data_IF_970947207653
#
_entry.id   IF_970947207653
#
_cell.length_a   1.000
_cell.length_b   1.000
_cell.length_c   1.000
_cell.angle_alpha   90.00
_cell.angle_beta   90.00
_cell.angle_gamma   90.00
#
_symmetry.space_group_name_H-M   'P 1'
#
loop_
_entity.id
_entity.type
_entity.pdbx_description
1 polymer ?
#
# COMPACT_ATOMS: atom_id res chain seq x y z
N UNK A 1 21.85 16.57 -1.49
CA UNK A 1 20.96 16.47 -1.66
C UNK A 1 20.67 16.17 -3.03
N UNK A 2 21.16 17.44 -3.91
CA UNK A 2 20.87 17.17 -5.46
C UNK A 2 21.75 15.96 -6.12
N UNK A 3 23.07 15.51 -5.47
CA UNK A 3 24.02 14.49 -6.04
C UNK A 3 23.26 13.23 -5.51
N UNK A 4 23.00 13.17 -4.35
CA UNK A 4 22.17 11.65 -4.07
C UNK A 4 20.76 11.33 -4.94
N UNK A 5 20.03 12.41 -4.89
CA UNK A 5 18.68 12.56 -5.29
C UNK A 5 19.07 12.12 -7.24
N UNK A 6 20.43 12.83 -7.42
CA UNK A 6 20.32 13.01 -9.31
C UNK A 6 20.77 11.04 -9.45
N UNK A 7 21.62 10.26 -8.25
CA UNK A 7 22.23 9.09 -8.35
C UNK A 7 21.07 8.16 -8.20
N UNK A 8 19.94 8.28 -7.27
CA UNK A 8 19.00 7.65 -7.01
C UNK A 8 17.99 7.61 -8.31
N UNK A 9 18.05 9.01 -9.20
CA UNK A 9 17.11 9.07 -9.95
C UNK A 9 17.72 8.41 -11.23
N UNK A 10 18.83 8.86 -11.59
CA UNK A 10 19.46 8.40 -12.81
C UNK A 10 19.54 6.31 -12.52
N UNK A 11 19.63 5.57 -11.72
CA UNK A 11 19.58 4.49 -11.35
C UNK A 11 18.06 3.73 -11.47
N UNK A 12 16.93 4.59 -11.33
CA UNK A 12 15.85 4.61 -11.33
C UNK A 12 14.90 4.75 -12.99
N UNK A 13 15.67 5.46 -13.36
CA UNK A 13 14.92 6.00 -15.18
C UNK A 13 15.61 5.12 -15.86
N UNK A 14 17.00 4.44 -15.47
CA UNK A 14 18.11 3.59 -16.14
C UNK A 14 18.02 2.22 -16.27
N UNK A 15 17.74 1.89 -15.05
CA UNK A 15 17.95 -0.02 -14.40
C UNK A 15 16.07 -0.10 -14.21
N UNK A 16 15.40 0.55 -13.90
CA UNK A 16 13.62 -0.26 -13.36
C UNK A 16 12.72 -0.13 -14.31
N UNK A 17 12.71 -1.57 -14.65
CA UNK A 17 12.02 -1.59 -16.07
C UNK A 17 10.25 -2.08 -15.26
N UNK A 18 9.04 -2.16 -16.19
CA UNK A 18 8.27 -1.75 -15.61
C UNK A 18 7.92 -3.27 -14.56
N UNK A 19 6.84 -2.98 -13.25
CA UNK A 19 6.67 -4.11 -12.50
C UNK A 19 6.36 -5.28 -12.88
N UNK A 20 5.69 -5.53 -14.12
CA UNK A 20 5.49 -6.76 -14.67
C UNK A 20 6.90 -7.88 -15.29
N UNK A 21 8.13 -6.66 -15.99
CA UNK A 21 8.67 -7.82 -16.13
C UNK A 21 10.05 -7.75 -14.73
N UNK A 22 9.60 -7.16 -13.56
CA UNK A 22 10.00 -7.75 -12.64
C UNK A 22 9.44 -9.01 -11.78
N UNK A 23 7.93 -9.45 -11.90
CA UNK A 23 7.27 -10.34 -11.85
C UNK A 23 8.22 -11.61 -12.87
N UNK A 24 7.93 -11.37 -13.85
CA UNK A 24 8.51 -12.11 -14.82
C UNK A 24 10.21 -13.05 -14.44
N UNK A 25 10.88 -11.39 -14.12
CA UNK A 25 12.68 -11.40 -13.86
C UNK A 25 12.45 -12.16 -12.42
N UNK A 26 12.01 -12.15 -11.46
CA UNK A 26 11.97 -13.07 -10.30
C UNK A 26 11.54 -14.46 -10.36
N UNK A 27 10.39 -14.49 -11.57
CA UNK A 27 9.92 -16.08 -11.44
C UNK A 27 11.32 -17.15 -12.03
N UNK A 28 11.64 -16.46 -13.19
CA UNK A 28 13.16 -17.10 -13.77
C UNK A 28 13.85 -17.07 -12.77
N UNK A 29 14.05 -16.34 -12.43
CA UNK A 29 15.58 -16.27 -10.84
C UNK A 29 15.20 -17.49 -9.89
N UNK A 30 13.76 -17.68 -9.89
CA UNK A 30 13.58 -18.57 -8.67
C UNK A 30 13.54 -19.92 -9.67
N UNK A 31 12.91 -20.26 -10.80
CA UNK A 31 13.16 -21.44 -11.28
C UNK A 31 14.66 -21.61 -11.49
N UNK A 32 15.57 -21.08 -11.44
CA UNK A 32 17.26 -21.10 -11.49
C UNK A 32 17.39 -21.62 -10.38
N UNK A 33 17.34 -20.74 -9.64
CA UNK A 33 18.01 -21.17 -7.90
C UNK A 33 17.31 -22.61 -7.77
N UNK A 34 15.68 -23.18 -8.01
CA UNK A 34 15.51 -24.37 -7.96
C UNK A 34 16.11 -25.54 -8.43
N UNK A 35 16.44 -25.17 -9.59
CA UNK A 35 17.20 -26.22 -10.28
C UNK A 35 18.71 -26.11 -10.44
N UNK A 36 19.01 -25.05 -9.73
CA UNK A 36 21.32 -24.56 -9.57
C UNK A 36 21.15 -25.09 -7.89
N UNK A 37 20.57 -24.52 -7.32
CA UNK A 37 20.46 -25.10 -5.82
C UNK A 37 20.04 -26.49 -5.15
N UNK A 38 18.70 -26.51 -5.56
CA UNK A 38 17.85 -28.09 -5.01
C UNK A 38 18.40 -28.76 -5.80
N UNK A 39 18.82 -28.83 -7.17
CA UNK A 39 19.01 -29.72 -8.34
C UNK A 39 17.81 -30.23 -9.13
N UNK A 40 16.53 -29.63 -9.12
CA UNK A 40 15.29 -29.73 -9.77
C UNK A 40 15.46 -29.81 -11.11
N UNK A 41 14.76 -31.14 -11.56
CA UNK A 41 14.35 -30.62 -12.80
C UNK A 41 13.55 -29.45 -13.47
N UNK A 42 13.85 -29.28 -14.95
CA UNK A 42 13.04 -28.12 -15.60
C UNK A 42 11.82 -28.31 -15.49
N UNK A 43 11.19 -29.69 -15.57
CA UNK A 43 10.27 -30.14 -16.04
C UNK A 43 9.40 -29.52 -14.18
N UNK A 44 9.63 -30.49 -13.80
CA UNK A 44 9.35 -30.26 -12.00
C UNK A 44 8.89 -28.47 -11.98
N UNK A 45 10.12 -27.79 -11.67
CA UNK A 45 10.12 -26.44 -11.20
C UNK A 45 8.66 -26.24 -12.81
N UNK A 46 8.60 -26.24 -13.98
CA UNK A 46 7.57 -25.90 -14.63
C UNK A 46 6.46 -26.00 -14.30
N UNK A 47 6.32 -27.19 -14.06
CA UNK A 47 5.47 -28.15 -13.66
C UNK A 47 4.50 -27.79 -11.99
N UNK A 48 5.34 -27.44 -10.91
CA UNK A 48 5.13 -27.11 -9.97
C UNK A 48 4.75 -25.56 -9.75
N UNK A 49 5.32 -24.58 -11.03
CA UNK A 49 4.58 -23.07 -11.19
C UNK A 49 3.89 -23.03 -11.97
N UNK A 50 3.04 -24.28 -12.77
CA UNK A 50 1.81 -23.98 -13.81
C UNK A 50 0.87 -24.65 -12.70
N UNK A 51 1.03 -25.50 -11.84
CA UNK A 51 -0.12 -26.03 -11.01
C UNK A 51 0.19 -25.10 -9.68
N UNK A 52 0.53 -24.39 -8.97
CA UNK A 52 0.48 -23.27 -8.24
C UNK A 52 -0.26 -21.59 -8.90
N UNK A 53 0.21 -21.23 -9.88
CA UNK A 53 0.14 -20.10 -10.77
C UNK A 53 -1.61 -19.54 -10.19
N UNK A 54 -2.49 -20.16 -9.95
CA UNK A 54 -3.35 -19.71 -9.57
C UNK A 54 -4.33 -19.83 -7.89
N UNK A 55 -3.32 -20.24 -6.83
CA UNK A 55 -3.30 -20.48 -5.98
C UNK A 55 -4.25 -19.30 -4.91
N UNK A 56 -3.79 -18.01 -5.66
CA UNK A 56 -3.86 -16.89 -5.24
C UNK A 56 -5.04 -15.91 -5.51
N UNK A 57 -6.35 -16.63 -6.27
CA UNK A 57 -7.62 -16.19 -7.03
C UNK A 57 -8.00 -14.67 -6.02
N UNK A 58 -8.56 -15.74 -5.10
CA UNK A 58 -9.37 -15.12 -3.81
C UNK A 58 -8.80 -13.76 -3.34
N UNK A 59 -7.58 -13.82 -2.90
CA UNK A 59 -6.63 -12.97 -2.24
C UNK A 59 -5.83 -11.56 -3.36
N UNK A 60 -5.79 -12.03 -4.42
CA UNK A 60 -5.89 -11.31 -5.48
C UNK A 60 -7.27 -10.01 -5.80
N UNK A 61 -8.26 -10.72 -5.89
CA UNK A 61 -9.59 -9.97 -5.75
C UNK A 61 -9.59 -9.15 -4.56
N UNK A 62 -9.24 -9.73 -3.29
CA UNK A 62 -9.70 -9.02 -2.24
C UNK A 62 -8.54 -7.37 -2.46
N UNK A 63 -7.32 -7.80 -2.92
CA UNK A 63 -6.84 -6.75 -2.69
C UNK A 63 -7.05 -5.77 -4.15
N UNK A 64 -7.30 -6.17 -5.16
CA UNK A 64 -8.13 -5.35 -6.25
C UNK A 64 -9.18 -4.36 -5.42
N UNK A 65 -10.07 -5.13 -4.66
CA UNK A 65 -11.21 -4.60 -4.69
C UNK A 65 -10.95 -3.22 -3.56
N UNK A 66 -9.77 -3.56 -2.50
CA UNK A 66 -9.25 -2.65 -1.32
C UNK A 66 -9.08 -1.74 -2.44
N UNK A 67 -8.24 -0.93 -3.62
CA UNK A 67 -7.82 -0.20 -4.38
C UNK A 67 -8.55 0.24 -4.92
N UNK A 68 -9.63 -0.35 -5.91
CA UNK A 68 -11.15 0.22 -6.91
C UNK A 68 -11.55 1.09 -5.71
N UNK A 69 -12.19 0.12 -4.83
CA UNK A 69 -13.24 0.74 -3.57
C UNK A 69 -12.57 1.90 -2.77
N UNK A 70 -11.55 1.94 -2.51
CA UNK A 70 -10.81 2.86 -1.95
C UNK A 70 -10.95 4.07 -3.11
N UNK A 71 -10.61 4.34 -3.94
CA UNK A 71 -10.34 5.08 -5.25
C UNK A 71 -11.92 5.68 -4.87
N UNK A 72 -13.38 5.32 -5.05
CA UNK A 72 -14.49 5.48 -4.95
C UNK A 72 -14.92 6.15 -3.54
N UNK A 73 -14.36 5.76 -2.32
CA UNK A 73 -14.62 6.91 -1.23
C UNK A 73 -13.53 7.76 -1.40
N UNK A 74 -12.22 8.40 -2.35
CA UNK A 74 -11.67 9.10 -2.39
C UNK A 74 -12.08 10.32 -3.20
N UNK A 75 -12.21 9.90 -4.29
CA UNK A 75 -13.40 10.58 -5.53
C UNK A 75 -14.98 11.00 -5.16
N UNK A 76 -15.57 10.63 -3.86
CA UNK A 76 -16.69 10.77 -3.02
C UNK A 76 -16.73 12.41 -2.81
N UNK A 77 -18.30 13.28 -3.07
CA UNK A 77 -18.30 14.35 -3.20
C UNK A 77 -18.33 14.82 -1.68
N UNK A 78 -18.39 13.88 -0.16
CA UNK A 78 -18.51 14.33 0.31
C UNK A 78 -16.96 14.77 1.08
N UNK A 79 -15.98 13.58 0.46
CA UNK A 79 -14.78 13.64 0.91
C UNK A 79 -14.37 14.80 0.08
N UNK A 80 -14.42 15.30 -0.75
CA UNK A 80 -14.26 16.61 -1.42
C UNK A 80 -14.37 17.65 -1.12
N UNK A 81 -15.75 17.28 -0.04
CA UNK A 81 -16.16 18.89 0.90
C UNK A 81 -15.26 19.00 2.22
N UNK A 82 -15.11 17.26 2.71
CA UNK A 82 -13.81 17.29 3.80
C UNK A 82 -12.90 17.52 3.66
N UNK A 83 -12.25 17.44 2.40
CA UNK A 83 -10.89 18.08 1.97
C UNK A 83 -10.80 20.16 1.76
N UNK A 84 -11.84 20.43 0.93
CA UNK A 84 -11.83 21.44 0.61
C UNK A 84 -11.70 22.38 1.93
N UNK A 85 -12.75 21.85 3.36
CA UNK A 85 -12.99 22.55 4.77
C UNK A 85 -11.14 22.42 5.32
N UNK A 86 -10.50 21.32 4.88
CA UNK A 86 -9.40 21.15 5.59
C UNK A 86 -8.84 22.25 5.28
N UNK A 87 -8.60 22.34 3.73
CA UNK A 87 -8.02 23.34 3.01
C UNK A 87 -7.76 24.41 3.58
N UNK A 88 -8.91 25.41 3.87
CA UNK A 88 -9.46 26.59 4.34
C UNK A 88 -8.93 26.92 6.22
N UNK A 89 -8.63 26.20 6.35
CA UNK A 89 -7.80 25.92 8.09
C UNK A 89 -6.44 26.26 7.25
N UNK A 90 -5.80 26.13 6.27
CA UNK A 90 -4.94 26.06 6.18
C UNK A 90 -3.88 27.38 5.30
N UNK A 91 -2.72 28.45 5.65
CA UNK A 91 -2.62 29.49 5.62
C UNK A 91 -1.20 29.56 5.23
N UNK A 92 0.25 28.58 5.51
CA UNK A 92 1.60 28.42 4.83
C UNK A 92 1.64 27.51 4.63
N UNK A 93 2.65 27.48 3.90
CA UNK A 93 3.48 26.98 3.60
C UNK A 93 3.98 25.58 3.92
N UNK A 94 4.53 25.84 5.06
CA UNK A 94 4.73 24.57 6.36
C UNK A 94 3.72 23.63 6.44
N UNK A 95 2.50 24.19 6.95
CA UNK A 95 1.46 23.72 7.58
C UNK A 95 0.72 22.94 6.08
N UNK A 96 1.08 23.50 5.20
CA UNK A 96 0.63 22.72 3.76
C UNK A 96 0.85 21.29 3.35
N UNK A 97 2.38 21.41 3.53
CA UNK A 97 2.92 19.72 3.84
C UNK A 97 2.23 19.22 5.26
N UNK A 98 2.19 19.62 6.30
CA UNK A 98 2.19 18.69 7.36
C UNK A 98 1.13 18.23 6.71
N UNK A 99 -0.13 18.94 7.00
CA UNK A 99 -1.53 18.85 6.53
C UNK A 99 -1.26 17.85 4.96
N UNK A 100 -0.97 17.93 4.30
CA UNK A 100 -0.63 16.89 3.29
C UNK A 100 -0.05 15.85 3.77
N UNK A 101 1.03 15.96 4.49
CA UNK A 101 1.45 14.53 5.15
C UNK A 101 0.26 13.89 6.33
N UNK A 102 -0.22 14.50 6.74
CA UNK A 102 -1.18 14.12 7.83
C UNK A 102 -2.59 13.32 7.03
N UNK A 103 -3.11 14.24 6.14
CA UNK A 103 -3.93 13.46 5.26
C UNK A 103 -3.63 12.02 4.37
N UNK A 104 -2.69 12.10 3.93
CA UNK A 104 -2.19 11.06 3.24
C UNK A 104 -1.79 9.93 4.17
N UNK A 105 -1.52 10.26 5.29
CA UNK A 105 -1.00 9.11 6.19
C UNK A 105 -2.27 8.60 7.37
N UNK A 106 -3.14 8.96 7.68
CA UNK A 106 -4.29 8.90 7.86
C UNK A 106 -5.05 8.14 6.91
N UNK A 107 -5.02 8.70 5.73
CA UNK A 107 -5.96 8.14 4.71
C UNK A 107 -5.42 6.74 4.23
N UNK A 108 -3.89 6.50 4.34
CA UNK A 108 -3.69 5.49 3.98
C UNK A 108 -3.45 4.28 5.39
N UNK A 109 -3.35 4.90 6.51
CA UNK A 109 -3.89 3.94 7.96
C UNK A 109 -4.99 3.50 7.88
N UNK A 110 -6.43 4.31 7.68
CA UNK A 110 -7.60 3.79 7.17
C UNK A 110 -7.51 2.88 6.02
N UNK A 111 -6.94 2.91 4.88
CA UNK A 111 -7.40 2.40 3.49
C UNK A 111 -6.54 2.83 3.43
N UNK A 112 -5.20 1.90 2.15
CA UNK A 112 -4.42 2.73 1.46
C UNK A 112 -4.57 2.65 -0.06
N UNK A 113 -5.29 2.19 -0.19
CA UNK A 113 -6.37 2.67 -1.65
C UNK A 113 -7.13 3.50 -1.90
N UNK A 114 -7.47 4.29 -0.32
CA UNK A 114 -7.87 5.70 -0.39
C UNK A 114 -6.81 6.28 -0.49
N UNK A 115 -6.11 6.18 0.94
CA UNK A 115 -4.59 7.56 1.58
C UNK A 115 -3.81 7.81 -0.02
N UNK A 116 -3.31 6.49 -1.10
CA UNK A 116 -2.81 6.89 -2.30
C UNK A 116 -3.50 8.19 -3.29
N UNK A 117 -4.94 7.82 -3.04
CA UNK A 117 -5.32 8.72 -4.00
C UNK A 117 -5.96 10.08 -3.50
N UNK A 118 -6.12 10.37 -1.43
CA UNK A 118 -6.44 11.43 -1.13
C UNK A 118 -5.45 12.25 -1.05
N UNK A 119 -4.00 11.65 -0.84
CA UNK A 119 -2.82 12.50 -0.48
C UNK A 119 -2.70 13.60 -1.76
N UNK A 120 -2.79 12.52 -3.09
CA UNK A 120 -2.48 13.50 -4.42
C UNK A 120 -3.83 14.89 -4.17
N UNK A 121 -4.67 14.54 -4.18
CA UNK A 121 -5.98 15.71 -3.90
C UNK A 121 -5.42 16.40 -3.51
N UNK A 122 -5.63 15.96 -1.69
CA UNK A 122 -5.39 17.05 -0.76
C UNK A 122 -4.13 18.17 -1.24
N UNK A 123 -2.64 17.54 -1.51
CA UNK A 123 -1.70 18.08 -1.69
C UNK A 123 -1.82 19.27 -3.47
N UNK A 124 -2.65 18.93 -4.31
CA UNK A 124 -2.74 19.52 -5.18
C UNK A 124 -3.81 21.13 -4.73
N UNK A 125 -4.63 20.57 -3.89
CA UNK A 125 -5.51 21.98 -3.49
C UNK A 125 -4.61 22.68 -3.20
N UNK A 126 -4.23 22.26 -2.02
CA UNK A 126 -3.09 22.91 -0.88
C UNK A 126 -2.53 24.38 -1.88
N UNK A 127 -1.66 23.57 -2.79
CA UNK A 127 -0.66 23.99 -3.74
C UNK A 127 -1.13 25.39 -4.84
N UNK A 128 -2.39 24.80 -4.83
CA UNK A 128 -3.78 25.51 -5.61
C UNK A 128 -3.58 27.06 -4.93
N UNK A 129 -4.16 26.90 -3.66
CA UNK A 129 -4.25 27.92 -3.09
C UNK A 129 -3.65 28.80 -2.66
N UNK A 130 -2.48 28.36 -1.82
CA UNK A 130 -1.32 29.00 -0.76
C UNK A 130 -0.58 28.54 -1.84
N UNK A 131 0.21 30.37 -2.17
CA UNK A 131 1.57 30.48 -2.69
C UNK A 131 2.87 30.41 -1.64
N UNK A 132 3.89 30.02 -2.46
CA UNK A 132 5.32 29.89 -1.64
C UNK A 132 5.47 28.18 -1.68
N UNK A 133 4.61 27.54 -1.64
CA UNK A 133 4.97 26.18 -1.99
C UNK A 133 4.97 25.51 -2.74
N UNK A 134 6.49 24.73 -2.45
CA UNK A 134 7.18 24.12 -2.99
C UNK A 134 6.61 22.70 -3.89
N UNK A 135 6.13 22.55 -5.00
CA UNK A 135 5.23 21.63 -5.35
C UNK A 135 5.60 20.12 -5.21
N UNK A 136 6.84 19.69 -5.51
CA UNK A 136 7.43 18.61 -5.55
C UNK A 136 7.46 18.26 -4.05
N UNK A 137 7.70 18.96 -3.24
CA UNK A 137 7.73 18.38 -2.15
C UNK A 137 6.31 18.22 -1.11
N UNK A 138 5.32 18.94 -1.60
CA UNK A 138 4.36 18.97 -0.92
C UNK A 138 3.94 17.42 -1.74
N UNK A 139 3.86 17.03 -2.66
CA UNK A 139 3.28 15.48 -3.22
C UNK A 139 3.97 15.07 -3.19
N UNK A 140 5.31 14.90 -2.73
CA UNK A 140 6.31 13.71 -2.13
C UNK A 140 5.65 13.52 -0.59
N UNK A 141 5.74 14.38 0.36
CA UNK A 141 5.13 14.76 1.79
C UNK A 141 3.80 13.89 1.59
N UNK A 142 3.05 14.49 0.75
CA UNK A 142 1.58 13.65 0.87
C UNK A 142 1.58 12.31 0.66
N UNK A 143 2.74 11.62 -0.37
CA UNK A 143 2.74 10.23 -1.02
C UNK A 143 3.80 9.75 0.68
N UNK A 144 4.70 10.58 0.89
CA UNK A 144 5.11 9.92 1.92
C UNK A 144 4.18 8.91 3.19
N UNK A 145 3.36 10.02 3.24
CA UNK A 145 1.95 9.24 4.47
C UNK A 145 1.87 8.03 4.03
N UNK A 146 2.12 7.54 2.89
CA UNK A 146 1.67 5.90 2.50
C UNK A 146 2.05 4.65 3.02
N UNK A 147 3.27 5.22 3.72
CA UNK A 147 4.18 4.61 4.44
C UNK A 147 3.22 3.79 6.01
N UNK A 148 1.76 4.33 6.35
CA UNK A 148 1.04 4.44 6.80
C UNK A 148 0.38 3.10 6.87
N UNK A 149 0.69 2.78 5.54
CA UNK A 149 -0.62 1.44 5.42
C UNK A 149 0.12 0.25 6.31
N UNK A 150 1.51 0.03 6.26
CA UNK A 150 1.90 -1.15 7.16
C UNK A 150 1.59 -1.14 8.55
N UNK A 151 1.43 -0.43 8.90
CA UNK A 151 0.80 0.28 10.40
C UNK A 151 -1.07 -0.01 10.31
N UNK A 152 -1.49 0.30 9.22
CA UNK A 152 -3.07 0.71 9.30
C UNK A 152 -4.23 -0.59 9.58
N UNK A 153 -5.40 -0.28 9.09
CA UNK A 153 -6.64 -1.57 9.54
C UNK A 153 -6.71 -1.80 7.82
N UNK A 154 -5.75 -1.71 7.15
CA UNK A 154 -5.80 -2.41 5.81
C UNK A 154 -4.29 -2.85 5.55
N UNK A 155 -3.21 -3.12 6.46
CA UNK A 155 -2.00 -3.34 6.42
C UNK A 155 -2.18 -4.59 5.69
N UNK A 156 -1.75 -5.06 4.97
CA UNK A 156 -1.83 -6.20 3.67
C UNK A 156 -0.94 -7.89 4.14
N UNK A 157 -0.16 -7.58 4.65
CA UNK A 157 0.56 -8.42 5.64
C UNK A 157 -0.68 -9.01 6.91
N UNK A 158 -0.47 -8.22 8.06
CA UNK A 158 -0.86 -8.24 9.22
C UNK A 158 -2.71 -8.56 9.19
N UNK A 159 -3.45 -8.04 7.97
CA UNK A 159 -4.96 -8.82 7.61
C UNK A 159 -4.83 -9.77 7.09
N UNK A 160 -4.21 -10.46 6.40
CA UNK A 160 -4.18 -11.58 5.23
C UNK A 160 -3.68 -12.77 6.54
N UNK A 161 -2.79 -12.72 7.11
CA UNK A 161 -2.37 -13.63 8.42
C UNK A 161 -3.52 -13.60 9.41
N UNK A 162 -4.28 -12.72 9.92
CA UNK A 162 -5.22 -12.47 10.54
C UNK A 162 -6.79 -12.75 10.16
N UNK A 163 -7.03 -13.26 8.65
CA UNK A 163 -8.18 -14.08 7.82
C UNK A 163 -7.88 -15.22 7.75
N UNK A 164 -9.02 -16.42 8.37
CA UNK A 164 -8.85 -18.01 8.03
C UNK A 164 -9.02 -18.50 6.79
N UNK A 165 -8.53 -19.51 6.40
CA UNK A 165 -8.08 -19.60 5.16
C UNK A 165 -7.05 -18.95 4.32
N UNK A 166 -6.07 -18.39 4.95
CA UNK A 166 -4.85 -17.75 3.99
C UNK A 166 -3.53 -18.97 4.13
N UNK A 167 -2.99 -18.58 3.14
CA UNK A 167 -2.43 -19.85 2.48
C UNK A 167 -1.37 -20.31 3.10
N UNK A 168 -0.70 -19.80 4.22
CA UNK A 168 0.28 -20.29 5.51
C UNK A 168 -0.08 -20.47 6.75
N UNK A 169 -1.62 -20.39 6.73
CA UNK A 169 -2.64 -21.05 7.72
C UNK A 169 -2.14 -22.37 8.65
N UNK A 170 -2.17 -23.03 7.84
CA UNK A 170 -1.45 -24.75 8.29
C UNK A 170 -0.24 -24.40 8.98
N UNK A 171 1.11 -23.67 8.41
CA UNK A 171 2.31 -23.24 9.15
C UNK A 171 2.27 -22.43 10.18
N UNK A 172 1.31 -21.09 10.17
CA UNK A 172 1.85 -20.28 11.16
C UNK A 172 0.39 -20.08 12.54
N UNK A 173 -0.59 -20.83 11.97
CA UNK A 173 -1.94 -20.24 12.34
C UNK A 173 -2.19 -18.87 11.93
N UNK A 174 -3.08 -18.48 12.69
CA UNK A 174 -3.86 -17.36 12.55
C UNK A 174 -3.32 -16.62 13.48
N UNK A 175 -2.86 -15.43 12.96
CA UNK A 175 -2.24 -14.54 14.08
C UNK A 175 -3.35 -13.17 14.41
N UNK A 176 -4.14 -12.66 15.07
CA UNK A 176 -4.95 -11.78 15.53
C UNK A 176 -4.00 -10.17 15.38
N UNK A 177 -4.66 -9.23 15.14
CA UNK A 177 -4.30 -8.18 15.07
C UNK A 177 -3.83 -7.33 15.96
N UNK A 178 -4.21 -8.17 17.58
CA UNK A 178 -3.72 -7.24 18.69
C UNK A 178 -1.97 -8.07 18.96
N UNK A 179 -1.94 -9.24 18.01
CA UNK A 179 -0.60 -9.20 18.10
C UNK A 179 0.31 -8.80 16.74
N UNK A 180 -0.49 -7.59 16.23
CA UNK A 180 0.23 -7.10 14.87
C UNK A 180 0.45 -5.38 15.01
N UNK A 181 -0.68 -5.47 14.11
CA UNK A 181 -0.89 -3.76 14.53
C UNK A 181 -1.59 -2.94 15.52
N UNK A 182 -1.81 -3.72 16.43
CA UNK A 182 -2.53 -3.32 17.96
C UNK A 182 -1.56 -3.49 19.01
N UNK A 183 -0.13 -4.02 18.49
CA UNK A 183 0.38 -4.41 19.92
C UNK A 183 1.31 -2.98 20.02
N UNK A 184 1.78 -2.63 21.33
CA UNK A 184 2.41 -1.74 21.37
C UNK A 184 3.14 -1.13 20.67
N UNK A 185 4.41 -2.06 20.80
CA UNK A 185 5.74 -1.63 19.67
C UNK A 185 4.84 -0.94 17.96
N UNK A 186 3.74 -1.47 18.06
CA UNK A 186 3.90 -0.78 16.30
C UNK A 186 2.56 0.79 16.40
N UNK A 187 1.95 0.04 17.86
CA UNK A 187 0.99 1.54 18.23
C UNK A 187 1.95 2.44 18.63
N UNK A 188 3.65 2.55 19.15
CA UNK A 188 4.10 3.35 19.42
C UNK A 188 4.44 3.98 18.13
N UNK A 189 5.17 2.87 17.11
CA UNK A 189 5.32 3.72 16.35
C UNK A 189 4.69 3.97 15.22
N UNK A 190 3.51 4.22 15.13
CA UNK A 190 2.57 4.78 14.11
C UNK A 190 2.50 6.46 15.33
N UNK A 191 2.11 6.63 15.97
CA UNK A 191 2.34 7.76 17.04
C UNK A 191 3.64 8.75 16.30
N UNK A 192 4.41 7.98 16.76
CA UNK A 192 6.09 8.40 16.72
C UNK A 192 5.82 9.05 15.15
N UNK A 193 5.57 8.23 14.08
CA UNK A 193 5.57 8.58 12.53
C UNK A 193 4.58 9.74 12.46
N UNK A 194 3.33 9.50 13.05
CA UNK A 194 1.87 10.22 13.03
C UNK A 194 2.44 11.56 13.03
N UNK A 195 3.65 11.72 14.14
CA UNK A 195 3.75 13.53 14.62
C UNK A 195 4.77 13.66 14.20
N UNK A 196 6.11 13.16 13.97
CA UNK A 196 7.49 13.32 13.28
C UNK A 196 7.53 13.65 11.94
N UNK A 197 6.57 12.81 11.42
CA UNK A 197 7.06 12.34 9.47
C UNK A 197 6.60 13.96 9.04
N UNK A 198 5.36 14.54 9.72
CA UNK A 198 4.59 15.65 8.75
C UNK A 198 5.99 16.75 9.19
N UNK A 199 6.62 16.94 10.48
CA UNK A 199 7.40 17.97 10.58
C UNK A 199 8.38 17.69 9.94
N UNK A 200 8.67 16.79 9.84
CA UNK A 200 10.72 16.28 9.08
C UNK A 200 9.93 16.97 7.57
N UNK A 201 9.06 16.13 7.11
CA UNK A 201 8.64 16.80 5.91
C UNK A 201 7.91 18.39 5.95
N UNK A 202 7.68 18.85 6.72
CA UNK A 202 7.73 20.66 6.83
C UNK A 202 9.66 21.40 6.92
N UNK A 203 10.28 20.68 7.02
CA UNK A 203 11.03 21.35 7.36
C UNK A 203 12.25 21.15 6.05
N UNK A 204 11.52 20.61 4.96
CA UNK A 204 12.58 20.23 4.08
C UNK A 204 12.04 21.31 3.14
N UNK A 205 11.42 21.85 3.04
CA UNK A 205 10.58 23.41 2.44
C UNK A 205 11.77 23.80 1.88
N UNK A 206 12.06 24.22 0.99
CA UNK A 206 13.44 25.37 0.46
C UNK A 206 12.95 26.68 0.85
N UNK A 207 13.92 27.17 1.53
CA UNK A 207 14.63 28.27 2.36
C UNK A 207 14.00 29.74 1.66
N UNK A 208 14.90 29.69 0.19
CA UNK A 208 15.18 30.53 -0.91
C UNK A 208 13.96 30.60 -1.75
N UNK A 209 13.62 31.56 -2.16
CA UNK A 209 12.54 31.64 -2.82
C UNK A 209 12.70 31.17 -4.40
N UNK A 210 14.00 31.65 -4.73
CA UNK A 210 14.47 30.90 -5.88
C UNK A 210 14.56 29.33 -6.79
N UNK A 211 14.40 28.91 -5.15
CA UNK A 211 14.08 27.04 -5.32
C UNK A 211 12.78 26.51 -5.04
N UNK A 212 11.89 27.50 -4.64
CA UNK A 212 10.36 27.47 -5.04
C UNK A 212 10.10 26.75 -6.15
N UNK A 213 9.40 25.61 -6.36
CA UNK A 213 8.75 25.46 -8.03
C UNK A 213 7.30 25.44 -7.37
N UNK A 214 6.79 26.49 -8.07
CA UNK A 214 5.31 26.80 -7.54
C UNK A 214 4.42 26.01 -8.66
N UNK A 215 3.17 25.38 -7.94
CA UNK A 215 1.88 24.59 -9.10
C UNK A 215 1.80 25.30 -10.11
N UNK A 216 1.53 24.89 -11.50
CA UNK A 216 1.47 25.02 -12.85
C UNK A 216 -0.02 25.19 -13.06
N UNK A 217 -1.29 25.86 -13.38
CA UNK A 217 -2.26 25.70 -13.52
C UNK A 217 -2.19 25.02 -14.75
N UNK A 218 -1.55 25.34 -15.76
CA UNK A 218 -1.70 25.27 -17.26
C UNK A 218 -1.49 23.43 -17.51
N UNK A 219 -0.81 23.18 -16.51
CA UNK A 219 -0.66 21.93 -16.92
C UNK A 219 -1.89 21.23 -16.54
N UNK A 220 -2.71 21.56 -16.36
CA UNK A 220 -4.33 20.80 -16.20
C UNK A 220 -5.30 21.11 -16.35
N UNK A 221 -5.40 21.58 -17.62
CA UNK A 221 -5.94 22.03 -18.62
C UNK A 221 -6.68 20.99 -19.59
N UNK A 222 -7.52 19.86 -18.52
CA UNK A 222 -8.36 18.96 -19.28
C UNK A 222 -9.25 19.68 -19.75
N UNK A 223 -9.52 19.14 -21.54
CA UNK A 223 -10.63 19.51 -21.40
C UNK A 223 -12.22 18.69 -20.50
N UNK A 224 -12.99 19.26 -20.00
CA UNK A 224 -14.37 18.95 -19.76
C UNK A 224 -15.20 18.34 -20.40
N UNK A 225 -14.29 16.49 -20.35
CA UNK A 225 -15.68 15.69 -21.05
C UNK A 225 -16.79 15.92 -20.30
N UNK A 226 -17.57 16.44 -21.19
CA UNK A 226 -19.00 16.88 -21.36
C UNK A 226 -19.23 15.42 -20.33
N UNK A 227 -19.63 15.70 -18.91
CA UNK A 227 -20.55 14.36 -18.20
C UNK A 227 -21.55 13.89 -19.97
N UNK A 228 -21.63 13.22 -19.97
CA UNK A 228 -22.97 12.39 -20.81
C UNK A 228 -24.20 13.00 -20.05
N UNK A 229 -25.04 13.79 -19.82
CA UNK A 229 -26.10 13.93 -19.84
C UNK A 229 -26.61 13.89 -20.91
N UNK A 230 -26.74 12.38 -20.61
CA UNK A 230 -28.17 11.33 -21.15
C UNK A 230 -29.05 11.84 -21.05
N UNK A 231 -29.61 12.34 -21.82
CA UNK A 231 -31.06 12.84 -21.82
C UNK A 231 -32.01 11.31 -21.49
N UNK A 232 -31.93 11.21 -20.35
CA UNK A 232 -32.28 9.62 -20.09
C UNK A 232 -34.19 9.91 -20.25
N UNK A 233 -34.93 9.09 -20.92
CA UNK A 233 -36.12 9.02 -21.21
C UNK A 233 -36.48 8.39 -19.37
N UNK A 234 -37.71 8.94 -18.95
CA UNK A 234 -37.76 8.29 -18.03
C UNK A 234 -38.56 7.14 -17.22
N UNK A 235 -37.56 6.00 -17.78
CA UNK A 235 -38.00 5.00 -17.88
C UNK A 235 -38.07 4.65 -16.11
N UNK A 236 -38.51 3.04 -16.11
CA UNK A 236 -38.03 2.54 -14.55
C UNK A 236 -36.57 2.26 -14.27
N UNK A 237 -36.05 2.14 -14.98
CA UNK A 237 -34.36 1.79 -15.28
C UNK A 237 -33.43 2.91 -14.93
N UNK A 238 -34.14 3.82 -15.31
CA UNK A 238 -33.36 5.07 -15.42
C UNK A 238 -33.72 5.75 -13.78
N UNK A 239 -34.58 5.59 -13.35
CA UNK A 239 -35.10 5.98 -11.94
C UNK A 239 -34.05 5.02 -10.84
N UNK A 240 -34.42 3.72 -11.07
CA UNK A 240 -33.26 3.13 -10.37
C UNK A 240 -32.08 3.35 -10.12
N UNK A 241 -31.51 3.48 -11.54
CA UNK A 241 -29.87 3.62 -11.31
C UNK A 241 -29.61 4.90 -10.72
N UNK A 242 -30.81 5.87 -10.57
CA UNK A 242 -31.15 7.29 -10.27
C UNK A 242 -31.51 7.24 -8.46
N UNK A 243 -31.69 5.97 -8.10
CA UNK A 243 -32.11 5.76 -7.03
C UNK A 243 -31.40 5.87 -5.79
N UNK A 244 -31.41 6.96 -4.94
CA UNK A 244 -30.86 7.80 -3.31
C UNK A 244 -31.55 6.26 -2.53
N UNK A 245 -33.05 6.08 -2.91
CA UNK A 245 -33.44 5.48 -1.69
C UNK A 245 -32.75 3.72 -1.73
N UNK A 246 -32.47 3.30 -2.80
CA UNK A 246 -32.04 1.67 -3.42
C UNK A 246 -30.75 1.79 -2.67
N UNK A 247 -29.68 2.90 -2.67
CA UNK A 247 -28.31 3.30 -2.48
C UNK A 247 -28.51 3.26 -1.14
N UNK A 248 -29.24 4.41 0.01
CA UNK A 248 -29.29 3.99 1.25
C UNK A 248 -29.47 2.75 1.73
N UNK A 249 -30.53 2.66 1.25
CA UNK A 249 -31.50 1.04 1.88
C UNK A 249 -30.15 0.07 2.01
N UNK A 250 -29.38 -0.12 1.03
CA UNK A 250 -28.69 -0.92 0.74
C UNK A 250 -27.59 -0.87 1.21
N UNK A 251 -27.10 0.57 1.94
CA UNK A 251 -25.84 1.27 2.08
C UNK A 251 -26.60 0.84 3.95
N UNK A 252 -28.01 1.12 4.67
CA UNK A 252 -28.02 0.98 5.94
C UNK A 252 -27.65 -0.33 6.41
N UNK A 253 -28.83 -1.56 5.36
CA UNK A 253 -28.52 -2.89 5.31
C UNK A 253 -26.84 -3.55 6.15
N UNK A 254 -25.96 -3.15 4.85
CA UNK A 254 -24.60 -3.37 5.12
C UNK A 254 -24.24 -3.03 6.23
N UNK A 255 -24.35 -1.54 6.79
CA UNK A 255 -23.54 -0.89 8.14
C UNK A 255 -24.42 -1.32 9.26
N UNK A 256 -25.80 -2.03 9.21
CA UNK A 256 -25.97 -2.80 9.99
C UNK A 256 -25.31 -4.27 10.61
N UNK A 257 -25.44 -4.33 8.96
CA UNK A 257 -24.40 -6.02 9.07
C UNK A 257 -23.04 -5.97 9.95
N UNK A 258 -22.32 -4.59 9.75
CA UNK A 258 -20.92 -3.94 10.38
C UNK A 258 -21.30 -4.35 11.65
N UNK A 259 -22.19 -3.77 12.05
CA UNK A 259 -22.26 -3.45 13.30
C UNK A 259 -22.91 -4.95 14.09
N UNK A 260 -23.16 -5.92 13.64
CA UNK A 260 -23.42 -6.85 14.48
C UNK A 260 -22.54 -8.04 14.09
N UNK A 261 -22.00 -7.88 12.86
CA UNK A 261 -20.20 -8.86 12.94
C UNK A 261 -19.60 -8.45 13.86
N UNK A 262 -19.67 -7.11 14.59
CA UNK A 262 -18.21 -7.20 15.65
C UNK A 262 -19.24 -6.70 16.77
N UNK A 263 -20.68 -6.73 16.76
CA UNK A 263 -21.05 -6.93 18.31
C UNK A 263 -21.11 -8.78 18.77
N UNK A 264 -21.19 -9.60 17.82
CA UNK A 264 -20.95 -11.01 17.71
C UNK A 264 -19.54 -11.22 18.13
N UNK A 265 -18.69 -10.66 18.39
CA UNK A 265 -17.08 -10.87 18.57
C UNK A 265 -16.52 -11.17 17.38
N UNK A 266 -16.62 -10.75 16.38
CA UNK A 266 -15.50 -11.02 14.95
C UNK A 266 -14.64 -9.58 15.44
N UNK A 267 -13.94 -10.44 14.48
CA UNK A 267 -12.51 -9.33 14.33
C UNK A 267 -12.44 -8.76 12.91
N UNK A 268 -11.54 -7.83 12.59
CA UNK A 268 -11.21 -7.19 11.03
C UNK A 268 -10.79 -8.01 10.66
N UNK A 269 -10.98 -8.30 9.10
CA UNK A 269 -10.47 -9.40 8.26
C UNK A 269 -10.40 -8.68 7.06
N UNK A 270 -9.60 -9.05 6.03
CA UNK A 270 -9.49 -8.42 4.47
C UNK A 270 -11.34 -8.70 3.95
N UNK A 271 -12.45 -9.09 4.78
CA UNK A 271 -13.44 -9.07 3.95
C UNK A 271 -14.40 -8.08 4.54
N UNK A 272 -14.33 -7.84 6.00
CA UNK A 272 -15.45 -7.06 6.36
C UNK A 272 -14.92 -5.68 6.17
N UNK A 273 -12.94 -5.46 6.00
CA UNK A 273 -12.53 -4.13 5.67
C UNK A 273 -12.90 -3.56 3.97
N UNK A 274 -13.00 -4.80 3.07
CA UNK A 274 -13.68 -4.64 1.70
C UNK A 274 -15.25 -4.65 1.78
N UNK A 275 -16.07 -4.82 2.84
CA UNK A 275 -17.46 -4.70 2.83
C UNK A 275 -17.69 -3.50 3.28
N UNK A 276 -16.84 -2.87 4.42
CA UNK A 276 -16.90 -1.60 4.93
C UNK A 276 -16.86 -0.63 3.88
N UNK A 277 -15.71 -0.35 3.09
CA UNK A 277 -15.58 0.13 2.26
C UNK A 277 -16.92 0.29 1.06
N UNK A 278 -17.01 -0.74 0.55
CA UNK A 278 -18.37 -0.83 -0.25
C UNK A 278 -19.28 0.23 -0.36
N UNK A 279 -19.89 -0.32 1.16
CA UNK A 279 -21.18 -0.02 1.57
C UNK A 279 -21.38 1.42 2.16
N UNK A 280 -19.98 2.17 2.62
CA UNK A 280 -19.69 3.04 2.74
C UNK A 280 -19.31 4.49 1.66
N UNK A 281 -18.85 3.42 0.69
CA UNK A 281 -18.99 3.71 -1.02
C UNK A 281 -20.15 4.51 -1.72
N UNK A 282 -21.29 3.60 -1.01
CA UNK A 282 -22.49 3.02 -2.31
C UNK A 282 -23.11 4.60 -1.27
N UNK A 283 -23.10 4.29 0.00
CA UNK A 283 -23.93 6.09 1.14
C UNK A 283 -23.00 6.80 0.33
N UNK A 284 -21.87 7.20 0.06
CA UNK A 284 -21.16 8.55 -0.19
C UNK A 284 -21.55 9.10 -1.37
N UNK A 285 -21.37 8.43 -2.30
CA UNK A 285 -21.56 8.27 -3.58
C UNK A 285 -23.33 9.06 -3.84
N UNK A 286 -24.43 7.92 -3.12
CA UNK A 286 -25.62 8.49 -3.50
C UNK A 286 -26.75 7.56 -4.53
N UNK A 287 -26.06 7.29 -5.54
CA UNK A 287 -26.43 7.16 -6.58
C UNK A 287 -26.24 5.74 -7.01
N UNK A 288 -26.98 4.60 -7.61
CA UNK A 288 -26.18 3.58 -8.09
C UNK A 288 -25.11 3.62 -9.68
N UNK A 289 -26.02 4.68 -10.23
CA UNK A 289 -25.10 4.95 -11.33
C UNK A 289 -23.62 5.46 -11.41
N UNK A 290 -23.92 6.94 -10.23
CA UNK A 290 -22.58 7.43 -9.80
C UNK A 290 -21.45 6.39 -9.38
N UNK A 291 -21.85 5.28 -8.12
CA UNK A 291 -20.97 4.42 -7.83
C UNK A 291 -20.05 3.46 -8.83
N UNK A 292 -21.14 3.28 -9.97
CA UNK A 292 -20.92 2.36 -11.16
C UNK A 292 -19.54 3.25 -11.57
N UNK A 293 -20.16 4.63 -12.14
CA UNK A 293 -19.22 5.27 -12.96
C UNK A 293 -17.73 5.64 -12.18
N UNK A 294 -17.83 5.72 -11.26
CA UNK A 294 -16.52 6.03 -10.20
C UNK A 294 -15.69 4.99 -10.25
N UNK A 295 -16.79 3.43 -10.09
CA UNK A 295 -15.39 2.54 -10.10
C UNK A 295 -14.91 2.14 -11.03
N UNK A 296 -16.17 2.48 -12.37
CA UNK A 296 -15.05 1.86 -13.78
C UNK A 296 -13.88 3.02 -13.78
N UNK A 297 -13.85 4.01 -13.51
CA UNK A 297 -12.39 4.77 -13.09
C UNK A 297 -11.04 4.14 -12.19
N UNK A 298 -11.69 3.53 -11.00
CA UNK A 298 -11.17 2.86 -10.30
C UNK A 298 -10.61 1.82 -10.59
N UNK A 299 -11.40 0.70 -11.43
CA UNK A 299 -10.67 -0.28 -12.04
C UNK A 299 -9.54 0.03 -12.93
N UNK A 300 -9.23 1.05 -13.38
CA UNK A 300 -8.31 1.06 -14.13
C UNK A 300 -6.79 1.12 -13.43
N UNK A 301 -7.07 1.31 -12.47
CA UNK A 301 -5.89 1.25 -11.28
C UNK A 301 -5.66 -0.04 -10.75
N UNK A 302 -5.94 -0.98 -10.91
CA UNK A 302 -6.01 -2.30 -10.50
C UNK A 302 -5.69 -3.46 -11.48
N UNK A 303 -4.98 -3.14 -12.65
CA UNK A 303 -4.11 -3.92 -13.65
C UNK A 303 -2.93 -4.93 -13.34
N UNK A 304 -2.06 -3.71 -12.75
CA UNK A 304 -1.25 -4.36 -12.52
C UNK A 304 -0.96 -5.57 -11.50
N UNK A 305 -2.36 -5.34 -10.45
CA UNK A 305 -2.01 -6.34 -9.23
C UNK A 305 -2.73 -7.52 -9.59
N UNK A 306 -4.15 -7.41 -11.04
CA UNK A 306 -4.48 -8.72 -11.41
C UNK A 306 -3.27 -9.30 -12.45
N UNK A 307 -2.37 -8.94 -13.17
CA UNK A 307 -1.50 -9.35 -13.69
C UNK A 307 -0.32 -10.05 -13.13
N UNK A 308 0.26 -9.28 -11.86
CA UNK A 308 1.42 -9.17 -11.35
C UNK A 308 0.72 -11.08 -10.63
N UNK A 309 -0.34 -10.83 -10.18
CA UNK A 309 -0.09 -11.84 -8.44
C UNK A 309 -0.33 -13.28 -8.84
N UNK A 310 -0.60 -13.83 -9.65
CA UNK A 310 -0.33 -14.97 -10.52
C UNK A 310 0.91 -15.57 -10.58
N UNK A 311 1.73 -14.75 -10.77
CA UNK A 311 3.26 -14.72 -11.37
C UNK A 311 3.89 -15.15 -9.61
N UNK A 312 3.08 -14.11 -8.54
CA UNK A 312 3.88 -14.51 -7.37
C UNK A 312 3.02 -15.71 -6.66
N UNK A 313 2.01 -16.04 -6.86
CA UNK A 313 1.56 -17.57 -6.54
C UNK A 313 2.30 -18.48 -7.19
N UNK A 314 2.64 -18.76 -8.33
CA UNK A 314 3.93 -19.44 -8.76
C UNK A 314 4.99 -19.38 -8.25
N UNK A 315 5.51 -18.55 -8.15
CA UNK A 315 6.99 -18.45 -7.56
C UNK A 315 6.97 -19.07 -6.49
N UNK A 316 5.60 -19.05 -5.41
CA UNK A 316 5.56 -19.20 -4.01
C UNK A 316 5.46 -21.38 -4.34
N UNK A 317 4.88 -21.86 -5.73
CA UNK A 317 4.87 -23.10 -5.59
C UNK A 317 6.15 -23.29 -5.95
N UNK A 318 6.95 -22.85 -6.84
CA UNK A 318 8.33 -23.16 -6.88
C UNK A 318 8.99 -23.06 -5.57
N UNK A 319 9.13 -21.90 -5.03
CA UNK A 319 9.88 -22.14 -3.40
C UNK A 319 9.24 -23.53 -2.45
N UNK A 320 8.09 -23.37 -2.24
CA UNK A 320 7.75 -24.50 -1.71
C UNK A 320 7.98 -26.18 -2.26
N UNK A 321 8.09 -26.46 -3.58
CA UNK A 321 7.68 -27.83 -3.91
C UNK A 321 9.67 -27.72 -4.31
N UNK A 322 10.65 -27.08 -4.49
CA UNK A 322 11.83 -27.25 -4.72
C UNK A 322 12.72 -27.44 -3.26
N UNK A 323 12.36 -27.02 -1.89
CA UNK A 323 13.37 -26.93 -1.16
C UNK A 323 14.10 -25.86 -0.70
N UNK A 324 13.80 -24.75 -1.59
CA UNK A 324 14.49 -23.27 -1.36
C UNK A 324 13.90 -22.95 -0.51
N UNK A 325 12.70 -22.44 0.19
CA UNK A 325 12.63 -22.11 1.22
C UNK A 325 13.20 -22.41 2.77
N UNK A 326 13.52 -23.88 3.13
CA UNK A 326 14.25 -24.53 3.74
C UNK A 326 16.12 -23.80 3.94
N UNK A 327 16.18 -23.83 2.68
CA UNK A 327 17.66 -23.56 2.04
C UNK A 327 18.09 -22.24 2.32
N UNK A 328 16.96 -20.93 1.91
CA UNK A 328 17.10 -20.17 2.73
C UNK A 328 16.59 -19.46 4.08
N UNK A 329 15.96 -20.13 4.78
CA UNK A 329 15.45 -20.40 5.86
C UNK A 329 16.52 -20.56 6.78
N UNK A 330 17.77 -21.57 6.32
CA UNK A 330 18.69 -22.20 7.17
C UNK A 330 20.31 -20.60 7.13
N UNK A 331 19.95 -20.41 6.05
CA UNK A 331 20.62 -18.78 5.96
C UNK A 331 20.45 -18.35 6.82
N UNK A 332 19.40 -17.51 7.09
CA UNK A 332 19.04 -16.75 8.03
C UNK A 332 19.32 -17.28 9.26
N UNK A 333 18.80 -18.36 9.92
CA UNK A 333 19.07 -19.19 11.00
C UNK A 333 20.54 -19.08 11.83
N UNK A 334 21.61 -19.57 10.70
CA UNK A 334 22.82 -19.84 10.59
C UNK A 334 23.46 -17.55 11.48
N UNK A 335 23.02 -16.91 10.76
CA UNK A 335 23.09 -15.81 11.05
C UNK A 335 22.65 -14.75 12.01
N UNK A 336 21.22 -15.23 12.15
CA UNK A 336 20.57 -14.18 12.99
C UNK A 336 20.11 -15.03 14.53
N UNK A 337 19.59 -14.82 15.47
CA UNK A 337 18.97 -14.69 16.53
C UNK A 337 17.76 -14.53 16.72
N UNK A 338 16.68 -15.32 17.57
CA UNK A 338 15.53 -14.91 18.20
C UNK A 338 15.07 -13.56 17.75
N UNK A 339 15.55 -12.72 18.87
CA UNK A 339 15.82 -11.28 18.70
C UNK A 339 15.89 -10.28 17.29
N UNK A 340 17.20 -10.86 16.88
CA UNK A 340 17.58 -10.50 16.00
C UNK A 340 17.11 -10.92 14.29
N UNK A 341 16.34 -11.63 14.01
CA UNK A 341 15.61 -12.01 12.98
C UNK A 341 14.40 -11.26 12.25
N UNK A 342 13.86 -10.52 13.12
CA UNK A 342 13.18 -9.07 12.99
C UNK A 342 13.87 -8.25 12.46
N UNK A 343 15.04 -7.80 12.59
CA UNK A 343 15.60 -7.10 12.09
C UNK A 343 16.12 -7.41 11.21
N UNK A 344 16.54 -8.47 10.46
CA UNK A 344 16.93 -8.98 9.14
C UNK A 344 15.51 -9.20 7.96
N UNK A 345 14.53 -9.38 8.82
CA UNK A 345 13.30 -9.55 8.15
C UNK A 345 12.84 -8.41 7.50
N UNK A 346 12.94 -7.33 8.29
CA UNK A 346 13.05 -6.08 7.42
C UNK A 346 14.16 -5.22 7.01
N UNK A 347 15.00 -5.89 6.90
CA UNK A 347 16.05 -5.45 5.72
C UNK A 347 16.03 -6.10 4.41
N UNK A 348 15.96 -7.91 4.36
CA UNK A 348 15.23 -8.40 3.41
C UNK A 348 14.02 -8.57 2.83
N UNK A 349 13.13 -7.70 3.37
CA UNK A 349 12.05 -6.66 2.98
C UNK A 349 12.30 -5.87 2.07
N UNK A 350 12.78 -5.13 2.76
CA UNK A 350 13.38 -3.50 1.59
C UNK A 350 14.27 -4.09 0.39
N UNK A 351 14.88 -4.83 0.14
CA UNK A 351 15.73 -5.47 -0.76
C UNK A 351 14.48 -6.12 -1.78
N UNK A 352 14.04 -7.07 -1.04
CA UNK A 352 12.83 -8.01 -1.87
C UNK A 352 11.75 -7.24 -2.58
N UNK A 353 11.28 -6.20 -1.63
CA UNK A 353 10.40 -4.83 -2.16
C UNK A 353 10.41 -4.66 -3.58
N UNK A 354 11.57 -4.14 -3.90
CA UNK A 354 12.16 -3.94 -5.36
C UNK A 354 11.78 -5.26 -6.58
N UNK A 355 11.19 -6.05 -6.35
CA UNK A 355 10.85 -7.09 -7.40
C UNK A 355 9.47 -7.49 -6.96
N UNK A 356 8.39 -7.67 -5.91
CA UNK A 356 7.47 -7.54 -5.64
C UNK A 356 7.18 -6.54 -4.78
N UNK A 357 6.58 -5.25 -5.26
CA UNK A 357 5.93 -4.38 -4.76
C UNK A 357 5.03 -4.12 -4.76
N UNK A 358 4.20 -5.11 -3.44
CA UNK A 358 3.29 -5.34 -3.11
C UNK A 358 3.05 -6.41 -2.17
N UNK A 359 2.98 -5.77 -0.66
CA UNK A 359 2.80 -6.35 1.05
C UNK A 359 2.81 -7.59 0.16
N UNK A 360 0.84 -8.23 0.13
CA UNK A 360 0.35 -9.21 -0.47
C UNK A 360 1.50 -10.08 -1.28
N UNK A 361 1.64 -9.75 -2.45
CA UNK A 361 2.62 -10.40 -3.41
C UNK A 361 3.95 -10.70 -2.64
N UNK A 362 4.28 -9.65 -2.24
CA UNK A 362 5.56 -9.94 -1.19
C UNK A 362 5.77 -10.67 -0.04
N UNK A 363 4.13 -11.10 1.05
CA UNK A 363 4.11 -12.52 1.85
C UNK A 363 4.29 -13.45 1.44
N UNK A 364 4.11 -13.13 0.07
CA UNK A 364 3.94 -14.88 -0.70
C UNK A 364 5.11 -15.47 -1.26
N UNK A 365 6.04 -14.49 -1.14
CA UNK A 365 8.05 -14.88 -1.52
C UNK A 365 8.16 -14.75 -0.51
N UNK A 366 8.49 -14.16 0.53
CA UNK A 366 9.54 -13.76 1.55
C UNK A 366 8.51 -14.83 3.25
N UNK A 367 7.20 -14.73 2.85
CA UNK A 367 6.84 -15.00 4.45
C UNK A 367 7.18 -16.81 4.85
N UNK A 368 6.78 -17.67 3.71
CA UNK A 368 7.67 -19.30 4.06
C UNK A 368 9.28 -19.33 4.72
N UNK A 369 9.69 -18.34 4.28
CA UNK A 369 11.43 -18.61 5.28
C UNK A 369 11.50 -17.88 6.15
N UNK A 370 11.08 -16.93 6.36
CA UNK A 370 11.18 -15.91 7.31
C UNK A 370 9.96 -16.68 8.71
N UNK A 371 9.31 -17.48 8.15
CA UNK A 371 8.13 -18.20 9.25
C UNK A 371 8.84 -19.03 9.71
N UNK A 372 9.67 -20.00 9.08
CA UNK A 372 10.52 -21.38 9.24
C UNK A 372 11.41 -20.93 10.06
N UNK A 373 12.41 -19.51 9.99
CA UNK A 373 13.63 -19.56 10.42
C UNK A 373 13.06 -18.80 12.09
N UNK A 374 11.75 -18.54 11.72
CA UNK A 374 11.16 -18.24 13.11
C UNK A 374 10.82 -19.16 14.24
N UNK A 375 10.10 -20.56 13.57
CA UNK A 375 10.12 -21.57 14.63
C UNK A 375 11.31 -22.25 14.91
N UNK A 376 12.30 -22.38 14.01
CA UNK A 376 13.62 -22.70 14.27
C UNK A 376 14.24 -21.96 15.03
N UNK A 377 14.79 -20.97 15.21
CA UNK A 377 14.97 -20.01 16.58
C UNK A 377 14.20 -19.67 17.80
N UNK A 378 13.22 -19.97 17.78
CA UNK A 378 12.10 -19.51 18.37
C UNK A 378 11.52 -18.52 18.77
N UNK A 379 11.80 -17.42 17.74
CA UNK A 379 11.91 -15.72 17.13
C UNK A 379 10.11 -16.13 17.51
N UNK A 380 9.42 -14.75 17.77
CA UNK A 380 7.99 -14.27 17.10
C UNK A 380 7.22 -13.88 16.22
N UNK A 381 6.62 -15.15 15.40
CA UNK A 381 6.26 -15.40 14.68
C UNK A 381 5.44 -13.84 13.97
N UNK A 382 4.68 -13.34 15.05
CA UNK A 382 4.17 -11.91 14.82
C UNK A 382 4.91 -10.75 14.44
N UNK A 383 5.94 -10.86 15.64
CA UNK A 383 7.03 -9.77 15.03
C UNK A 383 7.51 -10.32 13.89
N UNK A 384 7.92 -11.45 13.56
CA UNK A 384 8.81 -11.23 12.37
C UNK A 384 8.10 -11.09 11.06
N UNK A 385 6.56 -11.35 10.79
CA UNK A 385 5.79 -10.72 9.92
C UNK A 385 5.17 -9.11 9.85
N UNK A 386 5.37 -8.93 11.33
CA UNK A 386 5.29 -7.11 11.29
C UNK A 386 6.61 -6.71 10.63
N UNK A 387 7.92 -7.65 10.50
CA UNK A 387 8.86 -7.03 10.19
C UNK A 387 8.82 -6.86 8.50
N UNK A 388 8.08 -8.01 8.08
CA UNK A 388 8.71 -7.89 6.67
C UNK A 388 7.26 -6.57 6.44
N UNK A 389 6.23 -6.58 6.65
CA UNK A 389 5.68 -5.63 6.78
C UNK A 389 6.22 -4.09 6.16
N UNK A 390 6.70 -3.68 7.89
CA UNK A 390 7.21 -2.82 7.37
C UNK A 390 8.50 -2.58 6.31
N UNK A 391 9.51 -3.51 5.58
CA UNK A 391 10.29 -3.55 5.33
C UNK A 391 9.40 -3.36 3.85
N UNK A 392 8.61 -4.15 3.54
CA UNK A 392 7.44 -3.34 2.33
C UNK A 392 7.30 -2.14 2.08
N UNK A 393 6.42 -1.89 3.46
CA UNK A 393 6.14 -0.52 3.38
C UNK A 393 7.30 0.65 3.38
N UNK A 394 8.38 0.48 4.44
CA UNK A 394 9.94 1.00 4.36
C UNK A 394 10.59 1.68 2.53
N UNK A 395 10.11 0.17 1.65
CA UNK A 395 10.90 0.40 0.12
C UNK A 395 10.19 0.96 -0.86
N UNK A 396 8.16 1.07 -0.05
CA UNK A 396 7.60 1.98 -0.80
C UNK A 396 7.91 3.44 -1.04
N UNK A 397 8.45 3.61 -0.05
CA UNK A 397 8.80 5.52 -0.66
C UNK A 397 9.60 5.89 -1.55
N UNK A 398 10.41 4.58 -1.74
CA UNK A 398 11.69 4.79 -3.32
C UNK A 398 10.94 3.83 -4.21
N UNK A 399 10.43 2.67 -3.74
CA UNK A 399 9.91 2.22 -5.44
C UNK A 399 8.67 2.68 -6.06
N UNK A 400 9.05 2.86 -7.38
CA UNK A 400 8.40 3.26 -8.06
C UNK A 400 7.12 3.35 -8.36
N UNK A 401 6.37 1.97 -8.01
CA UNK A 401 4.89 1.37 -8.35
C UNK A 401 3.93 1.83 -7.63
N UNK A 402 3.72 2.53 -6.22
CA UNK A 402 3.12 3.21 -5.78
C UNK A 402 3.18 4.72 -6.43
N UNK A 403 4.38 4.98 -6.37
CA UNK A 403 4.82 6.55 -6.90
C UNK A 403 4.05 6.72 -8.00
N UNK A 404 3.49 6.00 -8.62
CA UNK A 404 3.13 6.37 -10.13
C UNK A 404 1.73 7.21 -10.43
N UNK A 405 0.88 6.56 -9.19
CA UNK A 405 -0.84 7.50 -9.20
C UNK A 405 -0.44 8.46 -8.92
N UNK A 406 0.75 8.60 -8.05
CA UNK A 406 1.17 10.02 -7.71
C UNK A 406 1.26 11.24 -8.10
N UNK A 407 2.18 10.42 -9.00
CA UNK A 407 3.11 11.38 -10.50
C UNK A 407 2.19 11.45 -11.39
N UNK A 408 1.29 10.36 -12.27
CA UNK A 408 0.23 10.74 -12.59
C UNK A 408 -0.76 11.95 -12.36
N UNK A 409 -1.29 11.92 -11.36
CA UNK A 409 -1.76 13.08 -10.39
C UNK A 409 -0.99 14.78 -10.53
N UNK A 410 -0.01 14.51 -10.20
CA UNK A 410 1.44 16.06 -10.31
C UNK A 410 1.33 16.06 -11.21
N UNK A 411 1.25 15.66 -12.30
CA UNK A 411 1.84 15.83 -13.83
C UNK A 411 3.55 15.64 -13.37
N UNK A 412 3.70 15.37 -12.42
CA UNK A 412 5.23 15.83 -12.28
C UNK A 412 6.52 14.40 -12.78
N UNK A 413 7.58 14.26 -12.43
CA UNK A 413 8.18 13.33 -13.08
C UNK A 413 9.25 12.43 -11.87
N UNK A 414 9.07 11.93 -11.70
CA UNK A 414 9.63 10.90 -10.66
C UNK A 414 11.21 11.66 -10.13
N UNK A 415 12.29 11.78 -11.18
CA UNK A 415 13.40 12.69 -10.63
C UNK A 415 12.82 13.89 -9.89
N UNK A 416 11.88 14.15 -10.29
CA UNK A 416 11.31 15.99 -9.11
C UNK A 416 11.29 15.80 -7.72
N UNK A 417 10.55 14.39 -7.20
CA UNK A 417 10.12 14.07 -5.89
C UNK A 417 11.23 12.95 -5.22
N UNK A 418 11.92 12.49 -6.27
CA UNK A 418 13.01 11.16 -5.33
C UNK A 418 13.84 11.82 -4.62
N UNK A 419 14.27 12.78 -4.69
CA UNK A 419 14.99 13.60 -3.63
C UNK A 419 14.47 13.03 -2.14
N UNK A 420 13.00 13.91 -2.03
CA UNK A 420 12.67 14.15 -0.71
C UNK A 420 12.48 12.75 -0.16
N UNK A 421 11.80 11.81 -1.66
CA UNK A 421 11.42 10.93 -1.21
C UNK A 421 12.33 9.87 -0.38
N UNK A 422 13.84 9.43 -0.84
CA UNK A 422 15.28 9.55 -0.31
C UNK A 422 15.25 9.60 1.48
N UNK A 423 14.85 11.07 1.21
CA UNK A 423 15.19 11.90 2.19
C UNK A 423 14.44 11.31 3.89
N UNK A 424 13.06 11.11 3.11
CA UNK A 424 11.71 10.76 4.19
C UNK A 424 12.46 8.82 4.42
N UNK A 425 12.51 8.09 3.42
CA UNK A 425 12.94 6.76 3.40
C UNK A 425 14.14 6.57 4.67
N UNK A 426 15.19 7.31 4.59
CA UNK A 426 16.14 7.23 5.31
C UNK A 426 15.76 8.18 7.11
N UNK A 427 14.65 8.16 7.16
CA UNK A 427 14.40 8.95 8.36
C UNK A 427 12.86 8.34 8.91
N UNK A 428 12.32 7.07 8.48
CA UNK A 428 11.37 6.08 8.22
C UNK A 428 11.81 5.01 9.18
N UNK A 429 13.06 4.79 8.21
CA UNK A 429 13.80 3.71 7.96
C UNK A 429 14.39 3.72 9.85
N UNK A 430 14.92 4.54 10.06
CA UNK A 430 15.78 4.78 11.62
C UNK A 430 14.61 4.43 12.43
N UNK A 431 13.05 4.84 12.43
CA UNK A 431 12.38 4.71 13.19
C UNK A 431 12.03 3.30 12.88
N UNK A 432 11.40 2.92 11.98
CA UNK A 432 11.42 0.82 11.94
C UNK A 432 12.48 -0.01 12.08
N UNK A 433 13.74 0.39 11.96
CA UNK A 433 15.00 -0.40 12.63
C UNK A 433 14.65 0.05 14.18
N UNK A 434 14.53 0.89 14.54
CA UNK A 434 14.69 0.95 16.41
C UNK A 434 13.14 0.31 17.01
N UNK A 435 12.36 0.35 15.98
CA UNK A 435 11.04 -0.36 16.66
C UNK A 435 11.01 -1.58 16.45
N UNK A 436 11.68 -2.22 15.57
CA UNK A 436 11.76 -3.80 15.29
C UNK A 436 13.13 -4.66 15.95
N UNK A 437 13.75 -3.46 16.21
CA UNK A 437 15.19 -4.11 17.30
C UNK A 437 14.14 -4.05 18.69
N UNK A 438 13.55 -3.03 18.99
CA UNK A 438 13.10 -2.89 20.16
C UNK A 438 11.67 -3.79 20.49
N UNK A 439 11.41 -4.33 19.35
CA UNK A 439 10.25 -5.62 19.88
C UNK A 439 10.87 -6.27 19.98
N UNK A 440 12.17 -7.32 18.99
CA UNK A 440 13.04 -8.16 18.98
C UNK A 440 13.73 -8.43 20.89
N UNK A 441 14.07 -7.29 21.11
CA UNK A 441 14.52 -7.68 22.49
C UNK A 441 13.98 -7.27 23.70
N UNK A 442 12.63 -6.73 23.66
CA UNK A 442 12.20 -6.14 25.04
C UNK A 442 10.64 -6.57 24.65
N UNK A 443 9.87 -7.34 23.85
CA UNK A 443 8.80 -7.65 23.53
C UNK A 443 8.72 -9.11 22.87
#
# INVERSE_FOLDING_TARGET
>A
MQKVTNFFTTIMRKYLPDPFVFAIGLTLLTMVLAMAVEGQGFKEVATSWGNGFWDLLAFTTQMAVILAMGYVLATAPITDKLLNKITSFVHTPKMAIIVATLVGGIGSYLNWGFGLVIGGIIAKKLATKIKGIHYPLIIAAAYSGFTFYGLGFSSSIPVLISTPGHPMEGDMGIIPLAETIFSLPMMITTIVLLVTLPLVNAMLHPKKKEDIIEFNPALYTEKKEAALELTEDNTLATRLNNSRLLSYTIGIIGILYVFWYFTDGNTLNLNIVNFIILFLGIILLGTPSKYVQSLTEGIKTISGIILQYPFYAGIMAIMAASGLVDTIAGGFVNFSSAETLPFWGLVSSFFINFFAPSGGGHWVVQGPFMIDAAKELGASISSTSMSVMLGNAWNDLVQPFWILPALALSKLKLKDIMGYLVMMMFYVGMIYIIAVLCMGYFF
#
